data_IF_705037066078
#
_entry.id   IF_705037066078
#
_cell.length_a   1.000
_cell.length_b   1.000
_cell.length_c   1.000
_cell.angle_alpha   90.00
_cell.angle_beta   90.00
_cell.angle_gamma   90.00
#
_symmetry.space_group_name_H-M   'P 1'
#
loop_
_entity.id
_entity.type
_entity.pdbx_description
1 polymer ?
#
# COMPACT_ATOMS: atom_id res chain seq x y z
N UNK A 1 71.19 20.58 -6.07
CA UNK A 1 70.61 19.63 -6.85
C UNK A 1 69.33 19.41 -5.81
N UNK A 2 67.84 20.39 -5.93
CA UNK A 2 66.85 20.19 -5.71
C UNK A 2 66.08 19.07 -5.55
N UNK A 3 65.68 17.83 -4.41
CA UNK A 3 65.23 16.82 -4.40
C UNK A 3 63.46 17.10 -5.04
N UNK A 4 63.15 16.60 -6.15
CA UNK A 4 61.74 16.40 -5.91
C UNK A 4 61.04 15.56 -5.34
N UNK A 5 60.08 16.20 -4.42
CA UNK A 5 59.25 16.31 -3.22
C UNK A 5 57.86 15.10 -4.50
N UNK A 6 57.74 14.13 -4.65
CA UNK A 6 57.10 13.53 -5.41
C UNK A 6 55.52 13.80 -4.20
N UNK A 7 54.10 14.81 -4.21
CA UNK A 7 53.68 14.41 -3.27
C UNK A 7 52.40 13.34 -3.83
N UNK A 8 52.47 12.46 -2.77
CA UNK A 8 51.07 10.94 -2.65
C UNK A 8 49.86 12.16 -3.55
N UNK A 9 49.45 11.79 -4.69
CA UNK A 9 47.98 12.23 -4.98
C UNK A 9 47.27 11.27 -4.25
N UNK A 10 46.54 11.80 -3.42
CA UNK A 10 45.56 11.93 -2.31
C UNK A 10 44.78 10.96 -3.35
N UNK A 11 44.53 9.86 -3.05
CA UNK A 11 42.86 9.56 -3.99
C UNK A 11 42.10 9.61 -3.12
N UNK A 12 40.85 10.42 -3.77
CA UNK A 12 39.65 11.28 -2.56
C UNK A 12 39.35 9.46 -2.53
N UNK A 13 39.65 9.64 -0.46
CA UNK A 13 38.31 8.76 -0.19
C UNK A 13 37.26 8.55 -0.54
N UNK A 14 36.55 7.44 -1.26
CA UNK A 14 34.70 7.45 -1.44
C UNK A 14 34.21 8.27 -0.36
N UNK A 15 33.36 9.01 -0.84
CA UNK A 15 32.05 9.75 0.08
C UNK A 15 31.57 8.04 0.46
N UNK A 16 31.87 8.01 1.74
CA UNK A 16 31.01 6.88 2.85
C UNK A 16 29.81 6.30 2.01
N UNK A 17 29.06 7.06 1.09
CA UNK A 17 27.12 6.91 0.68
C UNK A 17 28.23 5.81 -0.64
N UNK A 18 28.92 6.32 -1.59
CA UNK A 18 29.63 5.58 -2.71
C UNK A 18 29.88 4.40 -2.35
N UNK A 19 30.58 4.28 -1.50
CA UNK A 19 31.35 3.31 -1.30
C UNK A 19 30.30 2.08 -0.29
N UNK A 20 28.78 2.24 -0.14
CA UNK A 20 27.73 1.54 0.61
C UNK A 20 26.92 1.63 -0.85
N UNK A 21 26.52 2.14 -2.20
CA UNK A 21 25.93 1.80 -2.79
C UNK A 21 26.78 0.98 -3.94
N UNK A 22 28.13 0.30 -4.06
CA UNK A 22 28.58 -0.66 -4.78
C UNK A 22 27.86 -1.63 -4.97
N UNK A 23 27.07 -2.35 -3.36
CA UNK A 23 26.42 -3.55 -3.37
C UNK A 23 24.98 -3.16 -3.48
N UNK A 24 23.92 -3.32 -3.97
CA UNK A 24 22.54 -3.09 -4.02
C UNK A 24 22.05 -4.21 -3.06
N UNK A 25 20.96 -3.77 -1.77
CA UNK A 25 20.49 -4.79 -1.10
C UNK A 25 18.79 -4.85 -1.08
N UNK A 26 18.41 -4.55 -2.14
CA UNK A 26 17.39 -4.22 -2.27
C UNK A 26 16.73 -5.49 -2.47
N UNK A 27 17.04 -6.99 -2.67
CA UNK A 27 17.03 -8.11 -2.26
C UNK A 27 16.60 -8.16 -0.35
N UNK A 28 17.25 -7.42 0.14
CA UNK A 28 16.71 -7.81 1.66
C UNK A 28 15.01 -7.24 2.02
N UNK A 29 14.78 -5.78 1.64
CA UNK A 29 13.60 -5.71 1.33
C UNK A 29 12.62 -6.13 0.75
N UNK A 30 12.66 -7.14 -0.12
CA UNK A 30 11.89 -7.68 -0.93
C UNK A 30 11.01 -9.17 -0.28
N UNK A 31 12.74 -9.28 0.16
CA UNK A 31 13.02 -10.94 1.21
C UNK A 31 12.18 -10.73 2.57
N UNK A 32 12.31 -10.04 3.56
CA UNK A 32 11.24 -9.09 4.43
C UNK A 32 9.80 -9.39 4.40
N UNK A 33 9.06 -8.61 2.89
CA UNK A 33 8.09 -8.65 2.72
C UNK A 33 7.36 -9.99 2.40
N UNK A 34 8.21 -10.64 1.30
CA UNK A 34 8.00 -12.04 1.20
C UNK A 34 7.60 -12.80 2.78
N UNK A 35 8.65 -12.67 3.32
CA UNK A 35 8.67 -13.96 4.75
C UNK A 35 7.83 -13.26 5.48
N UNK A 36 7.40 -11.68 5.81
CA UNK A 36 6.30 -11.75 6.98
C UNK A 36 4.82 -12.02 5.97
N UNK A 37 4.75 -12.12 4.67
CA UNK A 37 3.36 -12.64 3.92
C UNK A 37 3.15 -14.25 4.22
N UNK A 38 4.53 -14.98 4.23
CA UNK A 38 4.56 -16.41 4.67
C UNK A 38 4.75 -16.81 6.19
N UNK A 39 4.99 -16.04 7.09
CA UNK A 39 4.63 -16.37 7.98
C UNK A 39 3.48 -16.30 8.51
N UNK A 40 2.56 -14.84 8.41
CA UNK A 40 1.36 -15.20 8.56
C UNK A 40 0.77 -16.01 7.69
N UNK A 41 0.46 -16.31 6.79
CA UNK A 41 0.01 -17.59 6.37
C UNK A 41 0.18 -18.77 7.08
N UNK A 42 1.61 -19.21 7.37
CA UNK A 42 1.84 -20.25 8.20
C UNK A 42 1.24 -20.47 9.91
N UNK A 43 0.92 -18.80 10.19
CA UNK A 43 0.13 -18.85 11.49
C UNK A 43 -0.92 -19.21 11.49
N UNK A 44 -1.69 -18.82 10.28
CA UNK A 44 -3.15 -18.90 10.24
C UNK A 44 -3.21 -20.16 9.94
N UNK A 45 -3.08 -20.87 9.06
CA UNK A 45 -2.98 -22.36 8.74
C UNK A 45 -2.41 -23.20 9.73
N UNK A 46 -1.76 -22.89 10.61
CA UNK A 46 -1.52 -23.30 11.95
C UNK A 46 -2.24 -23.78 12.81
N UNK A 47 -2.63 -22.07 12.79
CA UNK A 47 -3.94 -21.82 13.92
C UNK A 47 -5.29 -22.85 13.18
N UNK A 48 -5.51 -22.66 12.66
CA UNK A 48 -6.48 -23.65 11.60
C UNK A 48 -6.54 -25.03 11.98
N UNK A 49 -5.09 -25.65 11.29
CA UNK A 49 -5.08 -27.38 12.34
C UNK A 49 -4.90 -27.08 13.00
N UNK A 50 -4.57 -26.58 13.67
CA UNK A 50 -4.57 -26.77 15.59
C UNK A 50 -6.28 -26.75 15.91
N UNK A 51 -6.94 -25.98 15.67
CA UNK A 51 -8.51 -25.85 15.85
C UNK A 51 -9.21 -27.29 15.30
N UNK A 52 -8.70 -27.42 14.50
CA UNK A 52 -9.48 -28.90 13.51
C UNK A 52 -8.88 -30.07 14.27
N UNK A 53 -7.66 -30.10 14.75
CA UNK A 53 -7.18 -30.72 15.72
C UNK A 53 -7.94 -30.83 17.25
N UNK A 54 -7.80 -30.15 17.71
CA UNK A 54 -8.74 -29.78 18.78
C UNK A 54 -9.93 -29.72 18.88
N UNK A 55 -10.76 -30.07 17.75
CA UNK A 55 -12.11 -30.06 17.78
C UNK A 55 -12.59 -31.78 17.21
N UNK A 56 -11.74 -32.38 16.90
CA UNK A 56 -11.04 -33.68 16.55
C UNK A 56 -10.88 -35.09 18.10
N UNK A 57 -10.18 -34.09 18.71
CA UNK A 57 -9.95 -34.86 20.01
C UNK A 57 -11.10 -35.20 20.47
N UNK A 58 -12.15 -35.15 20.43
CA UNK A 58 -13.55 -35.75 21.37
C UNK A 58 -12.98 -37.12 21.35
N UNK A 59 -12.28 -38.52 22.18
CA UNK A 59 -13.20 -39.32 22.50
C UNK A 59 -13.29 -39.37 23.16
N UNK A 60 -14.83 -40.58 23.00
CA UNK A 60 -15.81 -40.81 23.54
C UNK A 60 -15.36 -41.64 25.04
N UNK A 61 -15.44 -41.53 26.01
CA UNK A 61 -14.98 -42.62 27.26
C UNK A 61 -15.95 -41.99 28.34
N UNK A 62 -15.66 -43.23 29.01
CA UNK A 62 -16.46 -43.58 30.26
C UNK A 62 -17.20 -42.72 31.01
N UNK A 63 -18.15 -42.65 31.38
CA UNK A 63 -18.44 -41.23 32.74
C UNK A 63 -18.15 -41.19 33.89
N UNK A 64 -17.09 -42.09 34.31
CA UNK A 64 -16.85 -41.97 35.95
C UNK A 64 -15.78 -41.73 36.68
N UNK A 65 -14.91 -40.69 36.25
CA UNK A 65 -13.49 -40.37 36.75
C UNK A 65 -14.02 -38.94 37.51
N UNK A 66 -13.90 -38.53 38.85
CA UNK A 66 -14.08 -36.89 39.21
C UNK A 66 -12.56 -36.53 39.01
N UNK A 67 -11.43 -37.11 39.03
CA UNK A 67 -10.51 -36.12 38.98
C UNK A 67 -10.48 -35.49 37.49
N UNK A 68 -10.90 -36.34 36.10
CA UNK A 68 -11.11 -35.85 35.37
C UNK A 68 -12.30 -34.63 34.51
N UNK A 69 -13.12 -34.80 35.15
CA UNK A 69 -14.51 -33.72 35.56
C UNK A 69 -13.63 -32.47 35.64
N UNK A 70 -12.98 -32.75 36.88
CA UNK A 70 -12.36 -30.92 37.13
C UNK A 70 -11.18 -30.56 35.73
N UNK A 71 -10.29 -31.48 35.25
CA UNK A 71 -9.35 -31.18 34.09
C UNK A 71 -10.58 -30.81 33.11
N UNK A 72 -11.33 -31.68 32.85
CA UNK A 72 -12.34 -31.19 31.44
C UNK A 72 -12.80 -30.09 31.89
N UNK A 73 -13.81 -29.63 33.43
CA UNK A 73 -13.82 -28.30 33.61
C UNK A 73 -13.18 -26.63 33.54
N UNK A 74 -12.43 -27.22 33.91
CA UNK A 74 -11.08 -26.26 33.73
C UNK A 74 -10.86 -25.87 32.21
N UNK A 75 -10.34 -26.99 31.54
CA UNK A 75 -10.32 -26.49 30.30
C UNK A 75 -11.38 -26.20 29.36
N UNK A 76 -12.56 -26.79 29.78
CA UNK A 76 -13.43 -25.87 29.15
C UNK A 76 -13.64 -24.58 29.35
N UNK A 77 -13.59 -23.92 30.79
CA UNK A 77 -13.38 -23.03 30.96
C UNK A 77 -12.51 -22.05 30.81
N UNK A 78 -11.46 -22.16 30.29
CA UNK A 78 -9.94 -21.98 29.45
C UNK A 78 -10.25 -21.47 28.33
N UNK A 79 -11.15 -22.42 27.22
CA UNK A 79 -11.50 -22.52 26.45
C UNK A 79 -12.79 -21.71 25.95
N UNK A 80 -13.52 -21.14 26.97
CA UNK A 80 -14.32 -20.67 26.65
C UNK A 80 -14.26 -18.89 27.01
N UNK A 81 -13.72 -19.03 28.13
CA UNK A 81 -12.63 -17.65 28.59
C UNK A 81 -11.78 -17.18 27.45
N UNK A 82 -10.64 -17.74 26.69
CA UNK A 82 -10.15 -17.33 25.19
C UNK A 82 -11.04 -17.35 24.22
N UNK A 83 -12.46 -18.12 24.15
CA UNK A 83 -13.34 -17.86 22.69
C UNK A 83 -14.11 -16.64 23.38
N UNK A 84 -14.27 -15.91 24.65
CA UNK A 84 -15.13 -15.04 24.79
C UNK A 84 -14.24 -13.66 24.72
N UNK A 85 -12.98 -14.03 25.08
CA UNK A 85 -12.51 -12.96 24.93
C UNK A 85 -11.92 -12.35 23.38
N UNK A 86 -11.93 -13.86 22.49
CA UNK A 86 -11.61 -13.71 21.11
C UNK A 86 -12.62 -13.04 20.37
N UNK A 87 -14.32 -13.09 20.67
CA UNK A 87 -15.61 -12.47 20.29
C UNK A 87 -15.37 -11.22 20.58
N UNK A 88 -15.35 -10.66 21.50
CA UNK A 88 -14.90 -9.74 22.41
C UNK A 88 -14.38 -8.66 21.61
N UNK A 89 -13.23 -9.13 21.31
CA UNK A 89 -12.13 -8.48 20.83
C UNK A 89 -12.08 -8.28 18.60
N UNK A 90 -13.14 -9.35 18.67
CA UNK A 90 -13.73 -9.26 17.24
C UNK A 90 -14.22 -8.28 16.99
N UNK A 91 -15.72 -8.82 18.04
CA UNK A 91 -16.82 -6.98 17.77
C UNK A 91 -16.04 -5.87 18.25
N UNK A 92 -15.60 -5.72 19.21
CA UNK A 92 -14.75 -4.27 18.95
C UNK A 92 -13.68 -3.75 18.02
N UNK A 93 -13.42 -5.02 17.37
CA UNK A 93 -12.39 -4.23 16.44
C UNK A 93 -13.31 -3.99 14.90
N UNK A 94 -14.31 -4.65 14.96
CA UNK A 94 -15.40 -4.81 13.59
C UNK A 94 -15.91 -3.41 14.37
N UNK A 95 -16.64 -2.75 15.41
CA UNK A 95 -17.38 -1.70 15.69
C UNK A 95 -16.49 0.09 15.10
N UNK A 96 -15.07 -0.74 15.67
CA UNK A 96 -13.82 0.29 14.80
C UNK A 96 -14.21 0.81 13.75
N UNK A 97 -14.13 -0.48 12.81
CA UNK A 97 -13.87 -0.81 11.15
C UNK A 97 -15.37 0.38 10.74
N UNK A 98 -16.78 -0.42 10.79
CA UNK A 98 -17.36 -0.22 10.34
C UNK A 98 -17.54 1.72 10.68
N UNK A 99 -17.43 2.85 11.89
CA UNK A 99 -17.28 3.62 11.63
C UNK A 99 -18.71 3.97 12.46
N UNK A 100 -19.33 3.48 13.08
CA UNK A 100 -20.70 3.69 13.82
C UNK A 100 -20.36 4.55 14.71
N UNK A 101 -19.60 4.18 15.83
CA UNK A 101 -18.75 5.01 16.71
C UNK A 101 -17.77 6.36 16.84
N UNK A 102 -18.10 7.56 17.03
CA UNK A 102 -17.12 8.36 17.51
C UNK A 102 -15.73 8.10 17.09
N UNK A 103 -14.86 7.19 17.63
CA UNK A 103 -13.97 6.53 17.59
C UNK A 103 -13.67 5.96 16.35
N UNK A 104 -14.52 5.36 15.97
CA UNK A 104 -14.34 4.53 14.67
C UNK A 104 -14.24 5.46 13.69
N UNK A 105 -15.12 6.59 13.67
CA UNK A 105 -15.05 7.98 12.50
C UNK A 105 -13.77 8.79 12.59
N UNK A 106 -13.30 8.63 13.70
CA UNK A 106 -12.29 9.11 13.82
C UNK A 106 -10.93 8.64 13.49
N UNK A 107 -10.86 7.40 13.44
CA UNK A 107 -9.87 6.33 13.09
C UNK A 107 -10.04 6.52 11.16
N UNK A 108 -11.05 5.93 11.02
CA UNK A 108 -11.13 6.13 9.21
C UNK A 108 -11.21 7.74 9.04
N UNK A 109 -11.18 8.55 9.56
CA UNK A 109 -10.75 9.96 8.54
C UNK A 109 -8.99 9.97 9.34
N UNK A 110 -8.40 9.53 10.28
CA UNK A 110 -7.49 9.24 10.68
C UNK A 110 -6.42 8.46 9.48
N UNK A 111 -7.02 7.61 9.48
CA UNK A 111 -6.55 6.66 7.96
C UNK A 111 -6.38 7.13 6.29
N UNK A 112 -7.86 7.93 6.07
CA UNK A 112 -7.80 8.72 5.32
C UNK A 112 -6.55 9.90 4.79
N UNK A 113 -6.32 10.42 5.73
CA UNK A 113 -5.11 11.98 6.26
C UNK A 113 -3.97 11.36 5.99
N UNK A 114 -3.92 10.06 7.14
CA UNK A 114 -2.32 9.76 6.63
C UNK A 114 -2.15 8.64 5.70
N UNK A 115 -3.35 8.06 4.88
CA UNK A 115 -2.81 7.54 3.42
C UNK A 115 -2.29 8.23 2.59
N UNK A 116 -3.23 9.48 2.20
CA UNK A 116 -2.86 11.20 1.45
C UNK A 116 -1.16 11.27 1.73
N UNK A 117 -1.23 11.56 2.99
CA UNK A 117 0.18 12.29 3.86
C UNK A 117 0.88 10.87 3.20
N UNK A 118 1.00 10.03 3.75
CA UNK A 118 1.85 9.13 3.11
C UNK A 118 2.74 8.67 1.51
N UNK A 119 1.62 9.00 0.54
CA UNK A 119 2.01 9.10 -0.66
C UNK A 119 2.17 9.64 -1.18
N UNK A 120 2.28 11.37 -0.50
CA UNK A 120 2.68 12.28 -0.55
C UNK A 120 4.72 12.77 -0.33
N UNK A 121 4.61 12.01 0.79
CA UNK A 121 6.18 11.38 1.19
C UNK A 121 6.49 10.63 0.34
N UNK A 122 6.10 9.67 -0.03
CA UNK A 122 6.15 8.72 -1.80
C UNK A 122 6.92 9.79 -3.10
N UNK A 123 5.91 10.53 -2.84
CA UNK A 123 6.30 11.54 -4.27
C UNK A 123 7.47 12.64 -4.01
N UNK A 124 8.03 13.05 -2.67
CA UNK A 124 8.95 13.57 -2.35
C UNK A 124 10.07 12.95 -2.23
N UNK A 125 9.91 11.50 -1.99
CA UNK A 125 10.76 10.73 -2.39
C UNK A 125 11.36 10.45 -3.73
N UNK A 126 10.89 9.87 -3.90
CA UNK A 126 10.50 9.67 -5.07
C UNK A 126 10.94 10.73 -6.62
N UNK A 127 10.53 11.83 -6.30
CA UNK A 127 11.30 13.72 -6.97
C UNK A 127 12.87 13.21 -7.04
N UNK A 128 13.68 12.78 -6.01
CA UNK A 128 15.01 12.22 -6.45
C UNK A 128 15.04 11.21 -7.39
N UNK A 129 16.37 11.20 -8.01
CA UNK A 129 16.54 10.31 -9.28
C UNK A 129 17.20 9.31 -8.77
N UNK A 130 17.47 8.92 -7.68
CA UNK A 130 18.23 8.07 -7.05
C UNK A 130 17.02 7.14 -6.56
N UNK A 131 17.49 5.44 -6.68
CA UNK A 131 16.87 3.89 -5.97
C UNK A 131 16.86 4.21 -4.67
N UNK A 132 17.92 4.22 -4.22
CA UNK A 132 19.18 3.56 -2.71
C UNK A 132 19.92 4.92 -2.80
N UNK A 133 19.74 5.39 -1.07
CA UNK A 133 20.27 6.30 -0.66
C UNK A 133 20.51 5.47 0.73
N UNK A 134 21.87 5.84 0.97
CA UNK A 134 22.92 5.33 2.20
C UNK A 134 22.91 6.41 2.91
N UNK A 135 22.04 6.48 3.70
CA UNK A 135 21.92 7.75 5.01
C UNK A 135 21.33 7.36 6.05
N UNK A 136 22.06 8.04 7.12
CA UNK A 136 21.71 7.28 8.60
C UNK A 136 20.62 8.03 9.22
N UNK A 137 19.36 7.10 9.89
CA UNK A 137 18.22 7.18 10.33
C UNK A 137 17.74 8.78 11.17
N UNK A 138 18.94 8.83 11.49
CA UNK A 138 18.78 10.02 12.53
C UNK A 138 18.76 11.61 11.94
N UNK A 139 19.31 11.45 10.35
CA UNK A 139 19.70 12.43 9.82
C UNK A 139 18.42 13.01 8.71
N UNK A 140 17.45 11.57 8.89
CA UNK A 140 16.19 11.87 7.41
C UNK A 140 15.39 11.62 8.25
N UNK A 141 14.91 13.19 8.29
CA UNK A 141 13.48 13.33 8.70
C UNK A 141 12.83 12.61 8.36
N UNK A 142 12.14 12.48 6.37
CA UNK A 142 11.62 12.30 6.21
C UNK A 142 11.18 10.52 5.73
N UNK A 143 12.64 9.76 6.46
CA UNK A 143 12.29 8.27 6.93
C UNK A 143 11.78 8.35 8.35
N UNK A 144 11.97 9.37 9.20
CA UNK A 144 10.86 9.10 10.70
C UNK A 144 10.10 9.35 10.82
N UNK A 145 8.97 9.90 9.51
CA UNK A 145 8.17 10.66 9.51
C UNK A 145 7.48 9.34 8.97
N UNK A 146 8.23 9.01 7.75
CA UNK A 146 7.38 7.53 6.99
C UNK A 146 7.34 6.16 7.94
N UNK A 147 8.20 6.19 8.98
CA UNK A 147 8.40 5.12 9.91
C UNK A 147 6.88 5.28 10.98
N UNK A 148 7.01 6.67 11.24
CA UNK A 148 5.72 7.21 12.10
C UNK A 148 4.34 6.72 11.98
N UNK A 149 4.20 6.53 10.58
CA UNK A 149 2.99 6.26 9.61
C UNK A 149 2.86 4.88 9.42
N UNK A 150 3.78 4.70 8.65
CA UNK A 150 3.84 2.83 8.59
C UNK A 150 3.73 1.86 10.10
N UNK A 151 3.89 2.34 11.27
CA UNK A 151 3.65 1.83 13.08
C UNK A 151 1.88 2.33 13.14
N UNK A 152 1.48 3.30 12.81
CA UNK A 152 -0.12 3.50 12.56
C UNK A 152 -0.43 2.44 11.87
N UNK A 153 -0.30 2.37 10.70
CA UNK A 153 -0.93 1.25 9.40
C UNK A 153 -0.77 -0.24 10.05
N UNK A 154 0.87 -0.66 10.80
CA UNK A 154 0.65 -1.96 11.28
C UNK A 154 -0.22 -1.65 12.40
N UNK A 155 -0.46 -1.01 13.23
CA UNK A 155 -1.72 -0.98 14.42
C UNK A 155 -3.12 -1.67 13.58
N UNK A 156 -3.06 -0.78 12.66
CA UNK A 156 -4.80 -0.51 11.62
C UNK A 156 -4.87 -1.90 10.79
N UNK A 157 -3.48 -2.61 10.17
CA UNK A 157 -3.87 -3.76 9.47
C UNK A 157 -3.89 -4.77 10.94
N UNK A 158 -3.59 -4.48 11.95
CA UNK A 158 -4.05 -5.61 13.08
C UNK A 158 -5.36 -5.59 13.35
N UNK A 159 -5.73 -4.44 13.37
CA UNK A 159 -7.50 -4.38 13.66
C UNK A 159 -8.27 -4.95 12.81
N UNK A 160 -7.68 -4.74 11.30
CA UNK A 160 -8.55 -5.33 10.42
C UNK A 160 -8.29 -6.87 10.13
N UNK A 161 -7.35 -7.52 10.91
CA UNK A 161 -6.87 -8.37 10.92
C UNK A 161 -7.76 -9.51 11.68
N UNK A 162 -7.77 -8.91 13.13
CA UNK A 162 -8.73 -9.38 13.97
C UNK A 162 -10.53 -9.25 13.74
N UNK A 163 -10.59 -8.03 13.22
CA UNK A 163 -12.10 -8.43 12.76
C UNK A 163 -12.39 -8.75 11.45
N UNK A 164 -11.48 -9.32 10.36
CA UNK A 164 -12.12 -10.31 9.53
C UNK A 164 -12.68 -11.90 9.85
N UNK A 165 -13.39 -12.56 9.10
CA UNK A 165 -14.01 -13.43 9.31
C UNK A 165 -13.13 -14.61 8.92
N UNK A 166 -13.17 -14.66 7.84
CA UNK A 166 -12.15 -15.53 7.27
C UNK A 166 -10.72 -15.40 7.19
N UNK A 167 -9.71 -15.12 8.23
CA UNK A 167 -8.58 -14.53 8.44
C UNK A 167 -6.95 -15.37 6.86
N UNK A 168 -7.95 -16.59 6.05
CA UNK A 168 -6.72 -16.45 5.01
C UNK A 168 -7.54 -15.61 3.79
N UNK A 169 -8.73 -15.58 3.35
CA UNK A 169 -9.17 -14.46 2.49
C UNK A 169 -8.05 -13.47 2.74
N UNK A 170 -8.38 -12.64 4.49
CA UNK A 170 -8.05 -11.17 4.78
C UNK A 170 -6.71 -11.28 4.31
N UNK A 171 -5.85 -12.36 4.44
CA UNK A 171 -4.25 -12.54 4.16
C UNK A 171 -4.05 -12.26 2.18
N UNK A 172 -4.53 -12.54 1.70
CA UNK A 172 -5.21 -12.25 0.01
C UNK A 172 -5.71 -11.06 -0.05
N UNK A 173 -5.85 -10.39 0.60
CA UNK A 173 -7.08 -8.97 -0.34
C UNK A 173 -5.71 -8.34 -0.89
N UNK A 174 -6.34 -7.33 -1.70
CA UNK A 174 -5.39 -6.47 -2.21
C UNK A 174 -4.69 -5.42 -1.07
N UNK A 175 -5.58 -5.19 -0.11
CA UNK A 175 -5.16 -3.88 0.95
C UNK A 175 -3.77 -4.00 1.24
N UNK A 176 -3.94 -5.90 1.86
CA UNK A 176 -3.24 -6.50 2.81
C UNK A 176 -2.06 -6.62 2.26
N UNK A 177 -1.96 -6.99 0.43
CA UNK A 177 -0.81 -6.80 -0.05
C UNK A 177 -0.12 -5.59 -0.35
N UNK A 178 -0.62 -4.49 -0.39
CA UNK A 178 -0.25 -3.33 -0.22
C UNK A 178 0.24 -2.69 1.23
N UNK A 179 -0.19 -3.36 2.39
CA UNK A 179 0.55 -2.74 3.61
C UNK A 179 1.70 -4.05 3.82
N UNK A 180 2.01 -5.60 3.19
CA UNK A 180 3.04 -6.43 3.22
C UNK A 180 3.93 -5.95 2.50
N UNK A 181 3.86 -5.30 1.45
CA UNK A 181 5.03 -4.68 0.92
C UNK A 181 5.65 -3.70 1.01
N UNK A 182 4.92 -2.36 2.13
CA UNK A 182 4.94 -0.96 2.24
C UNK A 182 5.61 -1.13 3.93
N UNK A 183 5.10 -1.90 4.59
CA UNK A 183 5.51 -2.04 6.18
C UNK A 183 6.68 -2.35 6.67
N UNK A 184 7.14 -4.06 6.59
CA UNK A 184 8.32 -4.62 6.66
C UNK A 184 9.24 -3.96 6.00
N UNK A 185 9.56 -3.70 5.04
CA UNK A 185 10.51 -2.55 4.65
C UNK A 185 11.35 -1.75 5.07
N UNK A 186 10.00 -0.63 5.77
CA UNK A 186 10.36 0.45 6.15
C UNK A 186 11.20 -0.17 7.54
N UNK A 187 10.65 -0.99 8.56
CA UNK A 187 11.20 -1.81 9.51
C UNK A 187 12.77 -1.87 9.25
N UNK A 188 13.01 -2.70 8.07
CA UNK A 188 14.51 -3.15 7.07
C UNK A 188 15.21 -1.88 7.25
N UNK A 189 14.43 -0.71 6.23
CA UNK A 189 15.57 0.65 6.13
C UNK A 189 16.44 0.91 7.43
N UNK A 190 15.75 0.71 8.61
CA UNK A 190 16.23 1.13 9.84
C UNK A 190 17.19 0.66 10.73
N UNK A 191 17.02 -1.03 10.16
CA UNK A 191 18.41 -1.85 10.42
C UNK A 191 19.39 -1.86 9.62
N UNK A 192 19.47 -1.54 8.30
CA UNK A 192 20.60 -1.07 7.44
C UNK A 192 20.71 -0.12 7.26
N UNK A 193 20.15 0.76 8.20
CA UNK A 193 20.37 2.10 7.23
C UNK A 193 20.51 3.14 6.16
N UNK A 194 19.98 2.05 5.35
CA UNK A 194 19.74 2.46 3.64
C UNK A 194 18.26 2.92 3.26
N UNK A 195 17.61 3.80 2.88
CA UNK A 195 16.38 3.48 2.06
C UNK A 195 16.05 3.51 0.93
N UNK A 196 15.33 2.81 0.52
CA UNK A 196 15.31 2.12 -0.86
C UNK A 196 13.64 2.53 -1.45
N UNK A 197 13.53 2.85 -2.81
CA UNK A 197 12.43 3.57 -2.80
C UNK A 197 11.27 2.52 -2.95
N UNK A 198 11.71 0.93 -4.00
CA UNK A 198 11.11 -0.13 -4.19
C UNK A 198 9.69 -0.07 -4.27
N UNK A 199 8.99 -0.58 -3.34
CA UNK A 199 7.43 -0.88 -3.99
C UNK A 199 6.41 0.23 -3.65
N UNK A 200 7.31 1.52 -2.53
CA UNK A 200 6.37 2.44 -2.01
C UNK A 200 5.08 3.16 -2.63
N UNK A 201 5.60 3.04 -4.28
CA UNK A 201 4.22 3.37 -4.77
C UNK A 201 2.88 2.64 -4.89
N UNK A 202 2.77 1.40 -4.13
CA UNK A 202 1.76 0.51 -4.27
C UNK A 202 1.00 1.24 -3.03
N UNK A 203 1.45 2.20 -2.64
CA UNK A 203 0.56 3.62 -1.61
C UNK A 203 -0.71 4.01 -2.29
N UNK A 204 -0.15 4.26 -3.65
CA UNK A 204 -1.36 4.81 -4.41
C UNK A 204 -2.52 4.06 -4.51
N UNK A 205 -2.43 2.60 -4.21
CA UNK A 205 -3.41 1.88 -4.31
C UNK A 205 -4.29 2.12 -3.16
N UNK A 206 -3.84 2.21 -2.13
CA UNK A 206 -4.74 2.66 -1.06
C UNK A 206 -6.05 3.89 -1.37
N UNK A 207 -5.82 4.82 -2.56
CA UNK A 207 -6.91 6.02 -2.83
C UNK A 207 -7.83 5.07 -3.40
N UNK A 208 -8.20 3.33 -3.48
CA UNK A 208 -8.96 2.70 -4.08
C UNK A 208 -10.32 2.58 -2.29
N UNK A 209 -9.79 3.05 -1.63
CA UNK A 209 -10.50 2.70 -0.03
C UNK A 209 -11.46 4.46 -0.12
N UNK A 210 -10.37 5.76 -0.82
CA UNK A 210 -11.18 6.67 -0.24
C UNK A 210 -13.04 6.66 -0.83
N UNK A 211 -13.47 6.04 -1.74
CA UNK A 211 -14.94 5.92 -1.94
C UNK A 211 -15.50 5.91 -0.87
N UNK A 212 -15.61 4.54 0.06
CA UNK A 212 -15.47 3.99 1.18
C UNK A 212 -15.81 4.53 2.08
N UNK A 213 -14.68 5.56 2.36
CA UNK A 213 -14.31 6.04 3.61
C UNK A 213 -15.25 7.47 3.45
N UNK A 214 -15.30 8.12 2.14
CA UNK A 214 -16.63 9.26 2.14
C UNK A 214 -17.78 8.73 2.18
N UNK A 215 -18.43 7.30 2.13
CA UNK A 215 -19.66 7.15 2.17
C UNK A 215 -19.73 6.88 3.68
N UNK A 216 -18.64 5.87 4.32
CA UNK A 216 -18.93 6.37 5.90
C UNK A 216 -19.00 7.48 6.78
N UNK A 217 -18.31 8.67 6.14
CA UNK A 217 -18.24 9.67 6.68
C UNK A 217 -19.72 10.47 6.33
N UNK A 218 -20.19 9.69 5.33
CA UNK A 218 -21.85 10.71 5.23
C UNK A 218 -21.98 11.71 3.82
N UNK A 219 -20.50 11.80 3.72
CA UNK A 219 -20.02 12.98 2.24
C UNK A 219 -21.12 12.66 1.26
N UNK A 220 -20.55 11.41 0.54
CA UNK A 220 -21.33 10.62 -0.58
C UNK A 220 -22.78 10.35 -0.11
N UNK A 221 -23.72 10.73 -0.48
CA UNK A 221 -24.99 9.93 -0.79
C UNK A 221 -26.01 9.64 -1.39
N UNK A 222 -25.46 10.15 -2.49
CA UNK A 222 -26.02 9.52 -3.59
C UNK A 222 -25.47 8.45 -4.82
N UNK A 223 -26.23 7.26 -5.28
CA UNK A 223 -25.41 6.39 -6.33
C UNK A 223 -24.36 6.70 -6.80
N UNK A 224 -25.06 7.96 -7.40
CA UNK A 224 -24.59 8.42 -8.82
C UNK A 224 -22.95 8.71 -8.34
N UNK A 225 -23.23 9.41 -7.27
CA UNK A 225 -21.46 10.08 -6.83
C UNK A 225 -20.94 9.35 -6.35
N UNK A 226 -21.43 8.38 -5.30
CA UNK A 226 -20.37 6.79 -5.51
C UNK A 226 -19.80 6.23 -6.24
N UNK A 227 -20.63 6.16 -7.18
CA UNK A 227 -19.73 5.12 -8.37
C UNK A 227 -18.80 6.27 -8.93
N UNK A 228 -19.21 7.61 -9.17
CA UNK A 228 -18.54 8.45 -9.64
C UNK A 228 -16.90 8.41 -9.05
N UNK A 229 -17.35 8.38 -8.06
CA UNK A 229 -16.09 8.68 -6.98
C UNK A 229 -15.15 7.09 -7.10
N UNK A 230 -15.76 6.07 -6.58
CA UNK A 230 -15.38 4.29 -7.42
C UNK A 230 -14.26 4.59 -8.46
N UNK A 231 -14.70 5.08 -9.69
CA UNK A 231 -14.21 5.24 -11.02
C UNK A 231 -13.16 6.07 -11.02
N UNK A 232 -13.61 7.67 -10.59
CA UNK A 232 -12.12 7.98 -10.56
C UNK A 232 -10.97 7.88 -9.58
N UNK A 233 -11.55 7.11 -8.61
CA UNK A 233 -10.12 6.96 -7.80
C UNK A 233 -9.42 5.36 -8.05
N UNK A 234 -10.16 4.68 -8.62
CA UNK A 234 -9.50 3.59 -9.12
C UNK A 234 -9.01 3.93 -10.52
N UNK A 235 -9.44 4.76 -11.46
CA UNK A 235 -8.41 4.91 -12.52
C UNK A 235 -7.13 6.00 -11.84
N UNK A 236 -7.14 6.56 -10.82
CA UNK A 236 -6.37 7.31 -10.50
C UNK A 236 -5.37 6.90 -9.87
N UNK A 237 -5.44 5.34 -9.02
CA UNK A 237 -4.74 5.09 -8.23
C UNK A 237 -4.29 3.75 -8.95
N UNK A 238 -4.72 3.07 -9.86
CA UNK A 238 -4.04 2.44 -11.19
C UNK A 238 -3.08 3.04 -12.09
N UNK A 239 -3.36 3.75 -12.11
CA UNK A 239 -2.40 4.75 -13.12
C UNK A 239 -1.26 5.49 -12.16
N UNK A 240 -1.13 5.76 -11.25
CA UNK A 240 -0.03 6.53 -10.15
C UNK A 240 0.90 4.99 -9.85
N UNK A 241 0.11 3.98 -9.43
CA UNK A 241 1.13 2.50 -9.36
C UNK A 241 1.76 2.41 -10.78
N UNK A 242 1.30 2.55 -11.98
CA UNK A 242 1.61 2.17 -13.24
C UNK A 242 2.81 2.83 -13.24
N UNK A 243 2.65 3.98 -12.97
CA UNK A 243 4.17 5.28 -13.51
C UNK A 243 5.40 4.62 -11.99
N UNK A 244 4.39 4.62 -11.03
CA UNK A 244 5.72 3.95 -9.95
C UNK A 244 6.49 2.86 -10.74
N UNK A 245 5.71 1.66 -11.05
CA UNK A 245 6.38 0.49 -11.51
C UNK A 245 7.46 1.12 -12.77
N UNK A 246 6.89 1.78 -13.70
CA UNK A 246 7.87 2.19 -14.85
C UNK A 246 8.89 2.94 -14.39
N UNK A 247 8.66 3.82 -12.98
CA UNK A 247 9.57 4.98 -12.35
C UNK A 247 10.94 3.89 -12.36
N UNK A 248 10.06 2.63 -10.76
CA UNK A 248 11.10 1.83 -10.40
C UNK A 248 11.73 1.10 -11.19
N UNK A 249 11.19 0.12 -12.72
CA UNK A 249 11.53 -0.48 -13.53
C UNK A 249 13.06 0.50 -14.28
N UNK A 250 13.09 1.51 -15.01
CA UNK A 250 13.36 2.12 -15.56
C UNK A 250 14.83 2.73 -14.80
N UNK A 251 14.35 3.29 -13.95
CA UNK A 251 15.65 3.78 -13.01
C UNK A 251 16.56 2.76 -12.20
N UNK A 252 16.05 1.53 -12.46
CA UNK A 252 17.08 0.64 -11.67
C UNK A 252 17.54 -0.05 -12.68
N UNK A 253 17.19 -0.33 -13.98
CA UNK A 253 17.68 -1.07 -15.41
C UNK A 253 17.76 -2.47 -15.29
N UNK A 254 17.97 -2.98 -16.29
CA UNK A 254 17.58 -4.38 -16.69
C UNK A 254 18.30 -5.69 -15.76
N UNK A 255 17.94 -6.42 -15.34
CA UNK A 255 17.90 -7.63 -14.58
C UNK A 255 19.37 -8.28 -14.56
N UNK A 256 20.28 -8.73 -13.76
CA UNK A 256 21.07 -9.50 -13.80
C UNK A 256 22.30 -8.64 -13.75
N UNK A 257 22.47 -7.41 -14.51
CA UNK A 257 23.69 -6.64 -14.62
C UNK A 257 23.26 -4.87 -13.81
N UNK A 258 21.88 -4.70 -14.12
CA UNK A 258 21.59 -3.49 -14.00
C UNK A 258 21.85 -2.37 -15.07
N UNK A 259 21.88 -3.04 -16.37
CA UNK A 259 22.69 -2.28 -17.61
C UNK A 259 21.59 -1.39 -18.12
N UNK A 260 22.14 -0.16 -18.96
CA UNK A 260 20.76 0.66 -19.33
C UNK A 260 19.77 1.55 -18.17
N UNK A 261 20.49 1.77 -17.26
CA UNK A 261 19.75 2.41 -16.56
C UNK A 261 19.14 4.23 -16.74
N UNK A 262 17.97 4.33 -16.88
CA UNK A 262 17.38 5.56 -17.59
C UNK A 262 16.82 6.62 -16.74
N UNK A 263 17.60 7.46 -15.98
CA UNK A 263 17.23 8.60 -14.80
C UNK A 263 15.86 9.46 -14.96
N UNK A 264 14.88 8.71 -14.73
CA UNK A 264 13.34 9.32 -15.20
C UNK A 264 12.59 9.81 -14.04
N UNK A 265 12.05 11.14 -13.72
CA UNK A 265 11.35 11.38 -12.48
C UNK A 265 10.15 10.77 -12.40
N UNK A 266 9.60 10.64 -11.58
CA UNK A 266 8.29 9.82 -11.36
C UNK A 266 7.47 10.48 -12.38
N UNK A 267 7.29 12.26 -12.15
CA UNK A 267 6.14 12.49 -12.84
C UNK A 267 6.48 12.99 -14.34
N UNK A 268 8.04 12.64 -14.66
CA UNK A 268 8.09 12.08 -16.11
C UNK A 268 7.19 11.26 -16.73
N UNK A 269 7.55 9.50 -15.74
CA UNK A 269 6.80 8.43 -15.99
C UNK A 269 5.18 8.77 -15.98
N UNK A 270 4.62 9.50 -14.98
CA UNK A 270 3.15 10.20 -14.91
C UNK A 270 3.30 10.72 -16.27
N UNK A 271 3.48 11.49 -16.88
CA UNK A 271 3.31 12.14 -18.42
C UNK A 271 3.22 11.06 -19.59
N UNK A 272 4.21 10.39 -19.33
CA UNK A 272 4.79 9.57 -20.06
C UNK A 272 3.19 8.10 -20.44
N UNK A 273 2.75 7.86 -19.02
CA UNK A 273 1.22 7.19 -18.92
C UNK A 273 0.42 8.11 -19.32
N UNK A 274 -0.08 9.14 -19.41
CA UNK A 274 -0.94 10.31 -20.02
C UNK A 274 -0.95 9.98 -21.42
N UNK A 275 0.36 10.16 -22.16
CA UNK A 275 0.71 10.74 -23.24
C UNK A 275 0.16 9.06 -24.26
N UNK A 276 0.73 8.23 -23.39
CA UNK A 276 0.62 6.67 -24.06
C UNK A 276 -0.84 6.46 -23.63
N UNK A 277 -1.83 6.20 -22.94
CA UNK A 277 -2.50 5.48 -22.63
C UNK A 277 -4.10 6.82 -23.45
N UNK A 278 -3.46 7.92 -23.60
CA UNK A 278 -4.54 8.79 -24.63
C UNK A 278 -4.05 8.41 -25.89
N UNK A 279 -3.54 7.26 -26.62
CA UNK A 279 -3.17 6.77 -27.55
C UNK A 279 -2.39 8.07 -28.86
N UNK A 280 -1.54 9.42 -27.81
CA UNK A 280 -1.46 10.27 -28.15
C UNK A 280 -0.15 9.89 -28.93
N UNK A 281 0.84 9.42 -28.29
CA UNK A 281 2.36 8.67 -28.38
C UNK A 281 3.26 9.71 -28.99
N UNK A 282 3.62 10.63 -28.24
CA UNK A 282 5.04 12.08 -28.76
C UNK A 282 6.15 11.21 -29.28
N UNK A 283 6.53 10.09 -28.34
CA UNK A 283 7.80 9.38 -28.84
C UNK A 283 8.88 10.16 -27.83
N UNK A 284 8.91 11.25 -27.34
CA UNK A 284 9.67 12.35 -26.27
C UNK A 284 10.17 10.96 -25.04
N UNK A 285 9.54 10.47 -24.47
CA UNK A 285 9.65 9.70 -23.33
C UNK A 285 9.16 8.45 -23.66
N UNK A 286 10.24 7.44 -23.36
CA UNK A 286 9.89 5.84 -23.66
C UNK A 286 10.81 5.23 -22.62
N UNK A 287 10.20 3.88 -22.71
CA UNK A 287 10.86 2.53 -21.89
C UNK A 287 12.30 2.34 -22.72
N UNK A 288 13.29 2.22 -22.35
CA UNK A 288 14.34 1.30 -22.33
C UNK A 288 14.63 0.03 -22.36
N UNK A 289 14.14 -0.27 -20.82
CA UNK A 289 14.58 -1.33 -20.16
C UNK A 289 13.87 -2.05 -21.11
N UNK A 290 13.88 -3.69 -20.84
CA UNK A 290 13.18 -4.75 -21.35
C UNK A 290 12.18 -5.12 -20.54
N UNK A 291 12.11 -4.87 -19.18
CA UNK A 291 11.31 -5.09 -18.38
C UNK A 291 9.93 -3.69 -18.49
N UNK A 292 10.53 -2.69 -18.41
CA UNK A 292 9.77 -1.40 -18.51
C UNK A 292 9.03 -1.62 -19.83
N UNK A 293 9.41 -2.14 -21.18
CA UNK A 293 8.68 -2.73 -22.19
C UNK A 293 8.10 -3.39 -22.09
N UNK A 294 8.13 -4.73 -21.70
CA UNK A 294 7.34 -6.05 -21.37
C UNK A 294 6.25 -5.45 -20.49
N UNK A 295 6.39 -4.40 -19.40
CA UNK A 295 5.53 -4.63 -18.52
C UNK A 295 4.60 -3.60 -18.90
N UNK A 296 5.06 -2.36 -20.28
CA UNK A 296 4.30 -1.19 -21.25
C UNK A 296 3.27 -2.02 -22.07
N UNK A 297 3.86 -2.63 -22.90
CA UNK A 297 3.02 -4.09 -23.84
C UNK A 297 1.63 -4.78 -22.65
N UNK A 298 1.74 -5.25 -21.58
CA UNK A 298 0.56 -5.86 -20.72
C UNK A 298 -0.67 -4.67 -20.52
N UNK A 299 0.49 -3.58 -20.05
CA UNK A 299 -0.56 -2.51 -19.27
C UNK A 299 -1.40 -1.75 -20.65
N UNK A 300 -1.01 -1.46 -21.47
CA UNK A 300 -1.76 -1.31 -22.59
C UNK A 300 -2.43 -1.79 -22.91
N UNK A 301 -2.96 -2.98 -23.21
CA UNK A 301 -3.55 -4.17 -23.75
C UNK A 301 -4.97 -4.11 -22.24
N UNK A 302 -4.33 -4.03 -21.09
CA UNK A 302 -5.50 -3.82 -19.77
C UNK A 302 -5.69 -2.12 -20.03
N UNK A 303 -5.12 -1.31 -20.24
CA UNK A 303 -5.02 0.10 -19.60
C UNK A 303 -5.78 0.78 -20.67
N UNK A 304 -5.95 0.48 -22.17
CA UNK A 304 -7.10 1.12 -22.74
C UNK A 304 -8.07 0.47 -22.86
N UNK A 305 -8.45 -0.75 -22.72
CA UNK A 305 -10.21 -1.37 -22.57
C UNK A 305 -10.46 -0.56 -21.13
N UNK A 306 -10.22 -0.54 -20.14
CA UNK A 306 -10.37 0.04 -19.05
C UNK A 306 -10.29 1.61 -19.57
N UNK A 307 -9.15 2.59 -19.94
CA UNK A 307 -9.96 4.08 -20.22
C UNK A 307 -10.81 3.66 -21.34
N UNK A 308 -10.99 3.32 -22.03
CA UNK A 308 -12.34 3.35 -23.44
C UNK A 308 -13.46 2.89 -22.32
N UNK A 309 -13.24 2.59 -21.61
CA UNK A 309 -14.99 2.02 -20.41
C UNK A 309 -15.06 3.21 -19.53
N UNK A 310 -13.98 3.58 -19.16
CA UNK A 310 -14.33 4.92 -17.73
C UNK A 310 -14.89 5.51 -17.84
N UNK A 311 -14.19 6.53 -18.94
CA UNK A 311 -13.95 7.74 -19.44
C UNK A 311 -15.65 8.14 -20.35
N UNK A 312 -16.23 7.32 -20.75
CA UNK A 312 -17.25 7.75 -21.12
C UNK A 312 -18.14 7.84 -19.99
N UNK A 313 -18.27 6.40 -18.72
CA UNK A 313 -19.17 5.97 -17.61
C UNK A 313 -19.35 7.60 -16.93
N UNK A 314 -17.58 7.91 -16.90
CA UNK A 314 -17.95 9.55 -16.02
C UNK A 314 -18.00 10.29 -16.33
N UNK A 315 -18.31 10.44 -17.84
CA UNK A 315 -19.17 11.80 -18.69
C UNK A 315 -20.57 11.69 -18.62
N UNK A 316 -20.82 10.33 -18.76
CA UNK A 316 -22.40 10.36 -18.41
C UNK A 316 -22.89 10.56 -16.34
N UNK A 317 -21.97 10.46 -15.73
CA UNK A 317 -22.08 10.52 -14.72
C UNK A 317 -22.09 11.92 -14.58
N UNK A 318 -21.72 12.30 -14.82
CA UNK A 318 -21.06 13.92 -14.17
C UNK A 318 -22.09 15.25 -15.34
N UNK A 319 -22.68 14.69 -16.56
CA UNK A 319 -23.25 15.03 -17.57
C UNK A 319 -25.00 15.04 -17.27
N UNK A 320 -25.45 14.45 -16.28
CA UNK A 320 -26.95 14.43 -16.15
C UNK A 320 -27.32 15.45 -15.16
N UNK A 321 -27.04 16.79 -14.85
CA UNK A 321 -27.21 17.61 -14.48
C UNK A 321 -28.45 18.32 -15.16
N UNK A 322 -29.69 18.84 -14.70
CA UNK A 322 -30.96 19.50 -15.13
C UNK A 322 -30.92 20.42 -15.86
N UNK A 323 -30.80 20.45 -17.53
CA UNK A 323 -30.77 21.81 -18.08
C UNK A 323 -31.57 23.34 -17.94
N UNK A 324 -32.83 22.65 -17.41
CA UNK A 324 -33.35 23.75 -16.84
C UNK A 324 -33.74 23.79 -15.65
N UNK A 325 -32.85 24.10 -14.62
CA UNK A 325 -32.69 24.69 -13.33
C UNK A 325 -33.37 26.23 -13.49
N UNK A 326 -33.66 26.37 -11.72
CA UNK A 326 -33.27 27.83 -11.49
C UNK A 326 -34.66 28.27 -10.47
N UNK A 327 -34.64 29.57 -10.33
CA UNK A 327 -36.31 30.31 -10.01
C UNK A 327 -36.21 31.54 -11.30
N UNK A 328 -37.62 30.94 -11.44
CA UNK A 328 -38.20 32.62 -12.26
C UNK A 328 -38.15 33.62 -11.28
N UNK A 329 -36.76 35.06 -12.36
CA UNK A 329 -36.75 35.86 -11.25
C UNK A 329 -37.84 37.14 -11.68
N UNK A 330 -38.98 37.07 -11.04
CA UNK A 330 -39.95 38.63 -11.31
C UNK A 330 -39.43 39.58 -11.06
N UNK A 331 -39.20 40.04 -12.30
CA UNK A 331 -38.55 41.73 -12.14
C UNK A 331 -40.47 42.25 -12.21
N UNK A 332 -40.94 43.14 -11.17
CA UNK A 332 -42.29 43.96 -10.75
C UNK A 332 -41.53 45.11 -11.64
N UNK A 333 -41.93 45.34 -12.69
CA UNK A 333 -42.88 46.30 -13.45
C UNK A 333 -42.64 47.49 -12.54
N UNK A 334 -41.04 48.51 -12.81
CA UNK A 334 -41.93 49.95 -12.55
C UNK A 334 -43.17 50.24 -12.87
N UNK A 335 -44.31 50.50 -11.83
CA UNK A 335 -45.33 51.18 -12.49
C UNK A 335 -45.18 52.90 -13.13
#
# INVERSE_FOLDING_TARGET
>A
MSCCEICPTEIPTPNPNEACLKERKWWCFLLSSIFTFLAGLVIVLLWRVFAFFCCRKEPEFSPNDPKQKEQKAARQNKQEFEGTFMTEAKDWAGELISGQTTTGRILVVLVFILSIASLIIYFIDASSEEVEKCQKWSQNVTQQIDLAFNIFFMVYFFIRFIAASDKLWFMLEMYSFVDYFTIPPSFVSIYLDRTWIGLRFLRALRLMTVPDILQYLNILKTSSSIRLAQLVSIFISVWLTAAGIIHLLENSGDPMEFNNPQQLSYWTCVYFLIVTMSTVGYGDVYCQTVLGRTFLVFFLLVGLAIFASCIPEIIDLIGTRPKYGGTLKNERGRR
#
